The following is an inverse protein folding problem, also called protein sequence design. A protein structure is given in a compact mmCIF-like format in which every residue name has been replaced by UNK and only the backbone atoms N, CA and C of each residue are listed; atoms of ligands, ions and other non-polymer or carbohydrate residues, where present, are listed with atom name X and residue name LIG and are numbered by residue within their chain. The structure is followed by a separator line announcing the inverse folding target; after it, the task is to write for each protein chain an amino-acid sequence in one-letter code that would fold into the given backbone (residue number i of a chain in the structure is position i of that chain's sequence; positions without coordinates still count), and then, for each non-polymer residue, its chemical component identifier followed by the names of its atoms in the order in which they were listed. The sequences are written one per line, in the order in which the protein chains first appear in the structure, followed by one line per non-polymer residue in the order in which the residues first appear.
data_IF_126858982747
#
_entry.id   IF_126858982747
#
_cell.length_a   1.000
_cell.length_b   1.000
_cell.length_c   1.000
_cell.angle_alpha   90.00
_cell.angle_beta   90.00
_cell.angle_gamma   90.00
#
_symmetry.space_group_name_H-M   'P 1'
#
loop_
_entity.id
_entity.type
_entity.pdbx_description
1 polymer ?
#
# COMPACT_ATOMS: atom_id res chain seq x y z
N UNK A 1 -16.44 -45.79 3.41
CA UNK A 1 -15.61 -46.59 4.98
C UNK A 1 -15.21 -44.95 5.74
N UNK A 2 -15.50 -43.48 5.14
CA UNK A 2 -14.54 -42.65 5.88
C UNK A 2 -15.63 -41.71 7.30
N UNK A 3 -17.01 -42.26 6.93
CA UNK A 3 -17.41 -41.61 8.05
C UNK A 3 -17.04 -42.05 9.49
N UNK A 4 -16.72 -43.97 9.52
CA UNK A 4 -16.42 -44.39 10.80
C UNK A 4 -15.34 -44.00 11.64
N UNK A 5 -14.04 -43.42 10.84
CA UNK A 5 -12.91 -43.16 11.45
C UNK A 5 -12.55 -41.25 11.97
N UNK A 6 -13.80 -40.99 11.70
CA UNK A 6 -14.08 -39.47 12.23
C UNK A 6 -14.20 -39.72 13.75
N UNK A 7 -15.65 -40.55 13.68
CA UNK A 7 -16.43 -40.69 15.23
C UNK A 7 -15.64 -41.45 16.15
N UNK A 8 -14.73 -42.28 15.80
CA UNK A 8 -13.63 -43.62 16.33
C UNK A 8 -12.85 -42.24 16.93
N UNK A 9 -12.52 -41.47 16.36
CA UNK A 9 -11.28 -40.71 16.64
C UNK A 9 -11.87 -39.39 17.64
N UNK A 10 -13.20 -39.03 17.53
CA UNK A 10 -13.90 -38.31 18.15
C UNK A 10 -14.20 -38.74 19.74
N UNK A 11 -14.47 -39.70 19.61
CA UNK A 11 -15.51 -40.32 21.36
C UNK A 11 -13.82 -40.76 22.19
N UNK A 12 -12.72 -41.41 21.51
CA UNK A 12 -11.63 -41.71 22.13
C UNK A 12 -10.79 -40.40 22.89
N UNK A 13 -10.59 -39.42 21.88
CA UNK A 13 -10.08 -38.20 22.28
C UNK A 13 -11.11 -36.79 23.24
N UNK A 14 -12.19 -37.19 23.57
CA UNK A 14 -13.35 -36.38 24.58
C UNK A 14 -12.95 -37.11 25.45
N UNK A 15 -12.44 -38.61 26.28
CA UNK A 15 -11.88 -39.27 27.27
C UNK A 15 -10.91 -38.52 27.87
N UNK A 16 -10.31 -37.78 26.96
CA UNK A 16 -8.77 -37.07 27.65
C UNK A 16 -8.50 -35.65 27.57
N UNK A 17 -9.85 -34.84 27.91
CA UNK A 17 -9.94 -33.87 28.23
C UNK A 17 -9.74 -32.67 26.92
N UNK A 18 -9.39 -32.69 26.05
CA UNK A 18 -8.70 -31.96 25.32
C UNK A 18 -9.99 -30.88 24.47
N UNK A 19 -9.31 -29.52 24.55
CA UNK A 19 -10.64 -28.31 24.23
C UNK A 19 -10.92 -28.67 22.46
N UNK A 20 -11.87 -28.70 22.59
CA UNK A 20 -12.36 -28.39 20.62
C UNK A 20 -11.95 -27.66 19.93
N UNK A 21 -11.12 -26.68 20.29
CA UNK A 21 -10.56 -25.49 18.99
C UNK A 21 -8.96 -26.36 19.11
N UNK A 22 -8.78 -26.79 20.18
CA UNK A 22 -7.25 -27.59 20.28
C UNK A 22 -7.24 -28.87 18.61
N UNK A 23 -8.33 -29.12 18.90
CA UNK A 23 -8.84 -30.81 18.05
C UNK A 23 -9.13 -29.84 16.30
N UNK A 24 -9.87 -28.62 16.51
CA UNK A 24 -9.88 -28.16 14.97
C UNK A 24 -8.98 -28.13 14.21
N UNK A 25 -7.53 -27.37 15.16
CA UNK A 25 -6.56 -27.06 14.71
C UNK A 25 -5.41 -28.31 14.11
N UNK A 26 -5.71 -29.29 14.85
CA UNK A 26 -4.86 -30.60 15.05
C UNK A 26 -5.65 -30.92 13.40
N UNK A 27 -6.48 -31.09 13.35
CA UNK A 27 -7.45 -31.76 11.65
C UNK A 27 -6.89 -30.36 10.90
N UNK A 28 -6.73 -29.08 11.00
CA UNK A 28 -6.16 -28.32 9.69
C UNK A 28 -4.87 -28.55 9.60
N UNK A 29 -3.80 -28.93 11.03
CA UNK A 29 -2.79 -28.73 10.60
C UNK A 29 -2.70 -30.48 9.96
N UNK A 30 -3.21 -31.41 9.93
CA UNK A 30 -2.81 -32.86 9.28
C UNK A 30 -3.54 -32.53 8.13
N UNK A 31 -4.81 -31.40 7.74
CA UNK A 31 -5.00 -31.33 6.06
C UNK A 31 -3.58 -30.76 5.70
N UNK A 32 -3.17 -29.59 6.03
CA UNK A 32 -1.95 -28.89 5.58
C UNK A 32 -0.99 -29.88 5.30
N UNK A 33 -0.25 -30.53 5.79
CA UNK A 33 0.54 -32.01 5.63
C UNK A 33 0.16 -32.81 4.79
N UNK A 34 -0.68 -33.03 4.47
CA UNK A 34 -1.06 -34.31 3.68
C UNK A 34 -0.86 -33.57 2.39
N UNK A 35 -1.42 -32.08 2.11
CA UNK A 35 -1.32 -31.46 1.15
C UNK A 35 0.01 -30.99 0.64
N UNK A 36 1.08 -30.62 1.56
CA UNK A 36 2.15 -30.37 1.17
C UNK A 36 3.09 -31.54 1.25
N UNK A 37 2.46 -32.91 1.22
CA UNK A 37 3.27 -33.80 1.81
C UNK A 37 4.94 -34.60 0.81
N UNK A 38 4.67 -34.00 -0.63
CA UNK A 38 6.48 -33.77 -1.48
C UNK A 38 7.01 -32.86 -1.48
N UNK A 39 6.68 -32.01 -0.14
CA UNK A 39 8.02 -30.94 -0.10
C UNK A 39 8.82 -31.37 1.57
N UNK A 40 8.46 -31.75 2.74
CA UNK A 40 8.12 -32.39 3.61
C UNK A 40 9.43 -33.47 3.81
N UNK A 41 8.95 -34.31 2.91
CA UNK A 41 9.80 -35.78 3.00
C UNK A 41 11.31 -35.66 2.42
N UNK A 42 11.30 -34.12 1.70
CA UNK A 42 13.16 -34.26 1.16
C UNK A 42 13.69 -33.52 2.32
N UNK A 43 13.02 -32.59 3.34
CA UNK A 43 13.81 -32.22 4.60
C UNK A 43 14.62 -33.18 5.66
N UNK A 44 15.90 -32.77 5.96
CA UNK A 44 16.57 -33.33 6.95
C UNK A 44 15.51 -32.99 8.63
N UNK A 45 15.27 -34.37 9.05
CA UNK A 45 15.15 -34.52 10.65
C UNK A 45 15.04 -32.71 11.38
N UNK A 46 15.99 -32.41 11.56
CA UNK A 46 16.03 -30.87 11.99
C UNK A 46 15.35 -29.81 11.35
N UNK A 47 15.41 -29.94 10.22
CA UNK A 47 14.59 -28.87 9.68
C UNK A 47 13.11 -29.13 9.18
N UNK A 48 12.73 -30.08 9.36
CA UNK A 48 11.22 -30.50 9.85
C UNK A 48 11.08 -30.49 11.39
N UNK A 49 11.67 -30.57 12.61
CA UNK A 49 11.34 -29.80 13.40
C UNK A 49 11.37 -28.36 13.56
N UNK A 50 12.06 -27.72 12.99
CA UNK A 50 12.33 -25.92 13.02
C UNK A 50 10.78 -25.45 12.66
N UNK A 51 10.84 -26.28 11.09
CA UNK A 51 9.03 -25.96 10.43
C UNK A 51 8.09 -25.96 11.22
N UNK A 52 7.85 -27.43 11.69
CA UNK A 52 6.95 -27.04 12.88
C UNK A 52 6.86 -26.41 13.89
N UNK A 53 8.04 -26.30 14.64
CA UNK A 53 8.18 -25.23 15.45
C UNK A 53 7.63 -24.11 14.83
N UNK A 54 8.40 -23.32 13.89
CA UNK A 54 7.46 -22.08 13.03
C UNK A 54 5.95 -22.05 12.43
N UNK A 55 5.63 -23.02 12.16
CA UNK A 55 3.98 -23.26 11.81
C UNK A 55 3.31 -23.55 12.80
N UNK A 56 3.98 -23.39 14.14
CA UNK A 56 2.86 -24.35 15.11
C UNK A 56 3.48 -23.70 16.41
N UNK A 57 3.90 -22.45 16.99
CA UNK A 57 4.82 -22.33 17.46
C UNK A 57 3.86 -22.48 19.32
N UNK A 58 2.86 -22.49 19.39
CA UNK A 58 1.56 -22.77 20.37
C UNK A 58 1.55 -24.06 20.68
N UNK A 59 2.40 -25.25 19.86
CA UNK A 59 1.87 -26.38 19.95
C UNK A 59 3.38 -26.63 21.05
N UNK A 60 4.39 -26.15 21.01
CA UNK A 60 5.69 -26.84 21.60
C UNK A 60 5.99 -25.64 22.91
N UNK A 61 4.77 -24.05 23.13
CA UNK A 61 5.10 -23.73 24.25
C UNK A 61 5.32 -23.69 25.57
N UNK A 62 4.55 -24.93 25.86
CA UNK A 62 5.03 -25.48 27.13
C UNK A 62 6.18 -26.19 27.51
N UNK A 63 7.12 -26.70 26.11
CA UNK A 63 8.29 -27.49 26.60
C UNK A 63 9.14 -26.45 26.26
N UNK A 64 9.32 -25.41 26.16
CA UNK A 64 10.19 -24.73 25.91
C UNK A 64 10.82 -23.57 26.99
N UNK A 65 9.50 -23.36 28.01
CA UNK A 65 9.77 -22.86 29.15
C UNK A 65 9.85 -23.74 29.95
N UNK A 66 10.12 -24.67 30.04
CA UNK A 66 11.20 -25.99 30.48
C UNK A 66 12.66 -26.33 30.10
N UNK A 67 13.08 -25.77 28.86
CA UNK A 67 14.38 -25.97 28.70
C UNK A 67 15.24 -24.70 28.94
N UNK A 68 14.20 -23.35 29.11
CA UNK A 68 15.43 -21.64 28.96
C UNK A 68 14.69 -21.61 30.71
N UNK A 69 15.58 -22.84 31.52
CA UNK A 69 15.43 -22.57 33.28
C UNK A 69 16.03 -21.38 33.58
N UNK A 70 15.63 -20.66 34.55
CA UNK A 70 16.54 -19.47 35.03
C UNK A 70 18.09 -19.21 34.70
N UNK A 71 18.02 -17.76 33.87
CA UNK A 71 19.31 -17.39 33.93
C UNK A 71 19.31 -15.51 34.11
N UNK A 72 19.10 -15.80 35.07
CA UNK A 72 19.86 -14.01 35.66
C UNK A 72 21.04 -13.86 35.10
N UNK A 73 21.35 -13.39 33.85
CA UNK A 73 22.48 -12.30 33.57
C UNK A 73 22.56 -11.47 32.55
N UNK A 74 22.53 -10.54 31.81
CA UNK A 74 22.55 -9.53 31.05
C UNK A 74 23.63 -9.87 29.95
N UNK A 75 23.81 -10.24 29.02
CA UNK A 75 24.70 -10.48 27.51
C UNK A 75 24.77 -9.35 26.24
N UNK A 76 25.71 -8.26 26.39
CA UNK A 76 25.66 -7.46 25.33
C UNK A 76 26.35 -8.15 23.88
N UNK A 77 25.74 -7.14 23.04
CA UNK A 77 26.37 -7.25 21.87
C UNK A 77 26.97 -8.16 21.39
N UNK A 78 26.61 -8.81 19.77
CA UNK A 78 26.97 -9.64 19.16
C UNK A 78 27.04 -9.18 17.37
N UNK A 79 27.99 -8.15 17.00
CA UNK A 79 28.19 -8.08 15.67
C UNK A 79 27.66 -8.92 14.31
N UNK A 80 27.10 -9.00 13.92
CA UNK A 80 27.06 -9.83 12.66
C UNK A 80 27.17 -9.85 10.99
N UNK A 81 28.40 -8.47 11.47
CA UNK A 81 29.45 -8.29 9.85
C UNK A 81 30.39 -9.17 9.76
N UNK A 82 30.22 -10.25 8.67
CA UNK A 82 31.44 -10.57 8.09
C UNK A 82 30.75 -12.10 7.28
N UNK A 83 31.11 -11.84 5.97
CA UNK A 83 31.34 -13.10 4.82
C UNK A 83 30.37 -13.04 3.66
N UNK A 84 31.02 -12.79 2.83
CA UNK A 84 31.55 -13.48 1.69
C UNK A 84 32.41 -12.69 0.82
N UNK A 85 33.21 -13.09 -0.27
CA UNK A 85 34.37 -12.69 -1.18
C UNK A 85 33.66 -13.13 -2.27
N UNK A 86 33.36 -12.59 -3.52
CA UNK A 86 34.44 -13.50 -4.90
C UNK A 86 34.87 -11.97 -5.63
N UNK A 87 36.06 -12.70 -6.56
CA UNK A 87 36.95 -11.95 -6.95
C UNK A 87 36.69 -11.09 -7.99
N UNK A 88 37.45 -10.14 -8.37
CA UNK A 88 38.00 -9.96 -9.71
C UNK A 88 37.63 -9.62 -11.18
N UNK A 89 37.72 -8.57 -12.06
CA UNK A 89 38.39 -7.93 -13.33
C UNK A 89 38.11 -6.95 -13.43
N UNK A 90 39.59 -6.80 -14.10
CA UNK A 90 40.23 -5.60 -13.94
C UNK A 90 39.81 -4.13 -15.15
N UNK A 91 40.02 -2.95 -15.16
CA UNK A 91 40.24 -2.14 -16.44
C UNK A 91 40.81 -0.64 -15.47
N UNK A 92 41.70 0.15 -15.70
CA UNK A 92 41.96 1.19 -15.66
C UNK A 92 42.66 1.65 -17.17
N UNK A 93 42.29 2.57 -17.95
CA UNK A 93 42.70 4.14 -17.64
C UNK A 93 41.81 5.41 -18.04
N UNK A 94 42.49 6.08 -16.83
CA UNK A 94 41.96 7.85 -16.98
C UNK A 94 42.86 8.59 -18.04
N UNK A 95 41.78 9.05 -19.07
CA UNK A 95 42.99 10.72 -19.48
C UNK A 95 41.94 11.94 -20.12
N UNK A 96 42.33 13.02 -19.57
CA UNK A 96 41.79 14.21 -19.30
C UNK A 96 41.92 14.91 -20.44
N UNK A 97 40.73 15.63 -20.89
CA UNK A 97 40.95 17.32 -21.00
C UNK A 97 40.03 17.61 -21.91
N UNK A 98 39.98 19.14 -21.01
CA UNK A 98 38.82 20.30 -20.98
C UNK A 98 38.72 20.61 -22.90
N UNK A 99 37.85 21.24 -23.15
CA UNK A 99 37.75 23.15 -23.09
C UNK A 99 36.06 23.78 -23.49
N UNK A 100 36.61 25.36 -22.39
CA UNK A 100 35.74 26.27 -22.72
C UNK A 100 33.80 26.58 -22.85
N UNK A 101 33.54 27.37 -21.79
CA UNK A 101 32.65 28.43 -22.48
C UNK A 101 32.67 29.33 -23.52
N UNK A 102 32.12 30.15 -23.54
CA UNK A 102 31.54 31.31 -22.61
C UNK A 102 29.93 31.73 -22.71
N UNK A 103 29.74 32.52 -21.95
CA UNK A 103 28.81 33.95 -21.82
C UNK A 103 28.01 34.45 -22.63
N UNK A 104 26.97 34.87 -22.37
CA UNK A 104 26.11 36.16 -22.86
C UNK A 104 24.93 35.75 -21.98
N UNK A 105 24.48 36.90 -20.69
CA UNK A 105 23.29 37.32 -20.57
C UNK A 105 23.35 38.87 -20.92
N UNK A 106 22.73 39.79 -20.11
CA UNK A 106 20.55 39.51 -20.48
C UNK A 106 20.52 41.17 -21.33
N UNK A 107 18.97 40.91 -21.42
CA UNK A 107 18.63 41.86 -21.87
C UNK A 107 17.32 42.47 -21.39
N UNK A 108 16.93 43.61 -21.31
CA UNK A 108 16.15 44.16 -19.82
C UNK A 108 14.61 44.52 -20.44
N UNK A 109 13.65 45.14 -19.97
CA UNK A 109 12.91 45.88 -19.74
C UNK A 109 11.38 45.49 -20.98
N UNK A 110 10.00 46.26 -20.55
CA UNK A 110 9.71 46.97 -19.41
C UNK A 110 8.64 46.59 -18.92
N UNK A 111 8.13 47.78 -17.72
CA UNK A 111 7.16 47.72 -16.92
C UNK A 111 6.24 48.86 -17.95
N UNK A 112 4.77 48.53 -17.76
CA UNK A 112 3.85 49.33 -18.01
C UNK A 112 2.70 49.40 -17.12
N UNK A 113 2.22 50.64 -16.28
CA UNK A 113 2.03 50.99 -15.22
C UNK A 113 0.83 51.48 -16.18
N UNK A 114 -0.63 51.28 -15.77
CA UNK A 114 -2.06 52.04 -16.18
C UNK A 114 -2.64 52.29 -15.01
N UNK A 115 -2.50 53.88 -14.76
CA UNK A 115 -3.59 54.47 -13.65
C UNK A 115 -4.70 55.31 -14.03
N UNK A 116 -5.73 55.45 -12.83
CA UNK A 116 -6.59 56.36 -13.19
C UNK A 116 -7.97 55.91 -13.22
N UNK A 117 -9.27 55.91 -12.47
CA UNK A 117 -9.75 57.03 -11.94
C UNK A 117 -10.78 57.00 -11.05
N UNK A 118 -11.12 57.33 -10.38
CA UNK A 118 -11.86 57.77 -9.20
C UNK A 118 -13.45 58.47 -9.47
N UNK A 119 -14.43 57.84 -9.69
CA UNK A 119 -15.79 59.27 -9.42
C UNK A 119 -16.59 58.33 -7.82
N UNK A 120 -16.92 59.71 -6.96
CA UNK A 120 -17.59 59.45 -5.66
C UNK A 120 -19.37 59.75 -6.23
N UNK A 121 -19.98 59.62 -5.17
CA UNK A 121 -21.03 60.01 -4.36
C UNK A 121 -22.66 59.03 -4.73
N UNK A 122 -23.58 59.16 -3.55
CA UNK A 122 -23.72 59.35 -2.64
C UNK A 122 -24.02 58.38 -1.60
N UNK A 123 -23.97 58.26 -0.34
CA UNK A 123 -25.03 57.73 0.81
C UNK A 123 -25.92 56.55 0.56
N UNK A 124 -25.48 55.52 1.07
CA UNK A 124 -26.31 54.59 2.02
C UNK A 124 -25.65 54.38 3.41
N UNK A 125 -26.51 54.13 4.25
CA UNK A 125 -26.48 53.64 5.85
C UNK A 125 -25.37 52.05 5.54
N UNK A 126 -24.17 51.81 5.34
CA UNK A 126 -23.58 50.47 5.19
C UNK A 126 -24.08 49.96 7.26
N UNK A 127 -25.20 49.36 6.85
CA UNK A 127 -25.43 48.23 8.22
C UNK A 127 -24.13 47.21 8.13
N UNK A 128 -23.37 47.24 8.98
CA UNK A 128 -22.33 46.35 9.19
C UNK A 128 -23.21 44.98 9.77
N UNK A 129 -23.43 43.94 8.76
CA UNK A 129 -24.15 43.03 9.24
C UNK A 129 -22.57 42.18 9.95
N UNK A 130 -23.05 40.94 10.82
CA UNK A 130 -21.96 40.76 10.98
C UNK A 130 -20.85 40.06 9.91
N UNK A 131 -20.04 39.77 9.58
CA UNK A 131 -19.36 39.37 8.78
C UNK A 131 -19.06 37.62 9.60
N UNK A 132 -19.57 36.87 9.03
CA UNK A 132 -20.31 35.28 9.14
C UNK A 132 -19.03 35.04 9.40
N UNK A 133 -17.87 34.28 10.74
CA UNK A 133 -16.84 33.56 10.68
C UNK A 133 -16.70 33.02 9.22
N UNK A 134 -15.73 33.53 8.57
CA UNK A 134 -15.16 33.03 7.16
C UNK A 134 -14.90 31.57 7.70
N UNK A 135 -15.36 30.27 7.06
CA UNK A 135 -15.26 29.33 7.32
C UNK A 135 -13.78 28.91 7.03
N UNK A 136 -13.20 28.59 8.26
CA UNK A 136 -11.64 28.24 8.46
C UNK A 136 -11.47 27.26 6.86
N UNK A 137 -10.79 27.58 5.92
CA UNK A 137 -10.40 26.89 4.71
C UNK A 137 -9.93 25.44 5.15
N UNK A 138 -10.71 24.26 4.91
CA UNK A 138 -10.54 22.84 5.56
C UNK A 138 -8.98 22.40 5.58
N UNK A 139 -8.75 21.99 6.70
CA UNK A 139 -7.01 22.31 7.49
C UNK A 139 -6.15 21.28 7.29
N UNK A 140 -6.77 20.05 6.80
CA UNK A 140 -5.95 18.58 6.33
C UNK A 140 -6.31 17.79 5.65
N UNK A 141 -5.96 17.44 4.62
CA UNK A 141 -6.43 16.50 3.56
C UNK A 141 -5.84 15.01 3.81
N UNK A 142 -7.21 13.86 3.67
CA UNK A 142 -6.36 12.93 3.62
C UNK A 142 -6.83 11.93 2.24
N UNK A 143 -5.96 11.19 1.54
CA UNK A 143 -6.15 10.52 0.66
C UNK A 143 -6.12 9.19 1.02
N UNK A 144 -7.31 8.52 1.11
CA UNK A 144 -7.14 7.27 1.71
C UNK A 144 -6.91 6.45 -0.30
N UNK A 145 -6.18 5.20 -0.60
CA UNK A 145 -5.61 4.76 -1.14
C UNK A 145 -5.13 3.21 -1.08
N UNK A 146 -5.93 2.40 -2.06
CA UNK A 146 -5.88 0.70 -1.89
C UNK A 146 -5.49 0.43 -3.01
N UNK A 147 -4.45 -0.60 -3.14
CA UNK A 147 -3.44 -0.81 -3.93
C UNK A 147 -4.01 -2.63 -4.20
N UNK A 148 -3.95 -3.12 -5.25
CA UNK A 148 -3.80 -4.66 -5.44
C UNK A 148 -5.16 -5.32 -5.84
N UNK A 149 -6.23 -5.06 -4.97
CA UNK A 149 -7.87 -4.98 -5.67
C UNK A 149 -8.20 -4.90 -6.81
N UNK A 150 -9.05 -5.50 -7.24
CA UNK A 150 -10.11 -5.52 -6.25
C UNK A 150 -10.40 -7.08 -5.98
N UNK A 151 -10.67 -7.44 -4.99
CA UNK A 151 -10.50 -8.85 -3.95
C UNK A 151 -11.79 -9.31 -3.81
N UNK A 152 -12.05 -9.71 -2.97
CA UNK A 152 -13.01 -10.60 -1.77
C UNK A 152 -13.10 -9.49 -0.61
N UNK A 153 -12.09 -8.83 -0.27
CA UNK A 153 -12.67 -7.83 0.86
C UNK A 153 -13.15 -6.35 0.60
N UNK A 154 -12.77 -6.02 -1.27
CA UNK A 154 -13.37 -5.11 -1.79
C UNK A 154 -14.33 -4.44 -1.47
N UNK A 155 -15.60 -5.48 -1.06
CA UNK A 155 -16.78 -4.68 -1.13
C UNK A 155 -17.17 -4.23 0.40
N UNK A 156 -16.27 -4.86 1.44
CA UNK A 156 -16.22 -4.90 2.40
C UNK A 156 -15.68 -3.50 2.77
N UNK A 157 -14.58 -3.01 2.14
CA UNK A 157 -13.87 -1.48 2.35
C UNK A 157 -14.88 -0.68 1.78
N UNK A 158 -15.89 -0.67 0.72
CA UNK A 158 -16.47 -0.08 -0.16
C UNK A 158 -17.67 0.08 0.57
N UNK A 159 -18.85 -0.84 1.56
CA UNK A 159 -19.33 -0.63 2.46
C UNK A 159 -19.16 0.64 3.69
N UNK A 160 -17.42 0.23 3.92
CA UNK A 160 -17.34 1.23 5.05
C UNK A 160 -17.16 2.84 4.61
N UNK A 161 -16.34 2.84 3.70
CA UNK A 161 -16.45 4.04 3.06
C UNK A 161 -17.85 4.70 2.53
N UNK A 162 -18.82 3.80 2.16
CA UNK A 162 -19.84 4.50 1.62
C UNK A 162 -20.62 4.63 3.86
N UNK A 163 -20.55 4.14 4.41
CA UNK A 163 -20.56 4.43 5.82
C UNK A 163 -20.50 5.68 6.18
N UNK A 164 -19.26 5.74 6.39
CA UNK A 164 -18.34 7.26 6.30
C UNK A 164 -18.25 8.30 5.39
N UNK A 165 -19.12 8.29 4.21
CA UNK A 165 -19.07 9.41 3.25
C UNK A 165 -17.29 9.33 2.74
N UNK A 166 -16.87 8.41 2.62
CA UNK A 166 -15.28 9.14 2.61
C UNK A 166 -15.07 8.74 0.82
N UNK A 167 -14.74 9.92 -0.26
CA UNK A 167 -14.09 9.32 -1.64
C UNK A 167 -12.83 8.95 -1.03
N UNK A 168 -12.47 7.72 -1.85
CA UNK A 168 -10.95 7.05 -2.19
C UNK A 168 -10.51 7.03 -3.25
N UNK A 169 -9.17 6.51 -3.81
CA UNK A 169 -9.11 5.75 -4.84
C UNK A 169 -8.48 4.86 -5.17
N UNK A 170 -8.68 3.78 -5.45
CA UNK A 170 -8.15 2.34 -5.68
C UNK A 170 -6.91 2.39 -7.01
N UNK A 171 -6.13 1.83 -6.73
CA UNK A 171 -4.95 1.13 -7.92
C UNK A 171 -5.51 0.21 -8.16
N UNK A 172 -6.09 -0.56 -8.95
CA UNK A 172 -6.50 -1.69 -9.63
C UNK A 172 -5.38 -2.62 -10.64
N UNK A 173 -5.17 -3.64 -10.38
CA UNK A 173 -4.48 -4.63 -10.98
C UNK A 173 -5.20 -5.14 -12.36
N UNK A 174 -5.38 -4.92 -13.24
CA UNK A 174 -5.85 -5.10 -14.70
C UNK A 174 -6.55 -6.37 -14.44
N UNK A 175 -5.78 -7.37 -13.83
CA UNK A 175 -5.82 -8.80 -14.14
C UNK A 175 -7.12 -8.83 -13.54
N UNK A 176 -6.56 -8.68 -12.42
CA UNK A 176 -7.95 -8.93 -11.24
C UNK A 176 -9.50 -8.11 -11.21
N UNK A 177 -9.02 -6.66 -12.32
CA UNK A 177 -10.14 -6.13 -12.84
C UNK A 177 -10.64 -6.59 -13.58
N UNK A 178 -10.31 -7.34 -14.62
CA UNK A 178 -11.11 -8.01 -15.88
C UNK A 178 -11.69 -9.41 -15.01
N UNK A 179 -11.01 -10.10 -14.28
CA UNK A 179 -11.83 -11.30 -13.06
C UNK A 179 -12.96 -10.36 -12.66
N UNK A 180 -12.98 -9.24 -11.93
CA UNK A 180 -13.94 -8.74 -10.92
C UNK A 180 -14.90 -7.38 -11.62
N UNK A 181 -15.17 -7.77 -12.52
CA UNK A 181 -16.07 -6.39 -13.39
C UNK A 181 -16.93 -5.49 -12.55
N UNK A 182 -18.06 -6.45 -11.88
CA UNK A 182 -19.20 -5.56 -10.95
C UNK A 182 -18.16 -4.96 -9.96
N UNK A 183 -16.89 -4.89 -8.96
CA UNK A 183 -16.84 -4.85 -8.58
C UNK A 183 -15.93 -3.03 -8.79
N UNK A 184 -15.33 -3.32 -10.17
CA UNK A 184 -14.89 -2.45 -10.68
C UNK A 184 -16.31 -1.53 -11.20
N UNK A 185 -16.93 -1.57 -11.82
CA UNK A 185 -18.51 -0.71 -11.60
C UNK A 185 -18.86 -0.20 -10.30
N UNK A 186 -18.44 -0.58 -9.18
CA UNK A 186 -19.29 -0.74 -7.97
C UNK A 186 -18.21 0.39 -7.65
N UNK A 187 -16.77 0.61 -7.76
CA UNK A 187 -15.86 1.23 -7.18
C UNK A 187 -16.35 2.63 -7.91
N UNK A 188 -16.31 2.87 -9.23
CA UNK A 188 -16.47 3.82 -9.75
C UNK A 188 -18.33 4.50 -9.60
N UNK A 189 -19.17 3.80 -9.81
CA UNK A 189 -20.37 4.46 -9.03
C UNK A 189 -20.60 4.93 -7.87
N UNK A 190 -19.82 4.64 -7.01
CA UNK A 190 -19.64 4.86 -5.41
C UNK A 190 -18.97 6.30 -5.52
N UNK A 191 -18.34 6.82 -6.85
CA UNK A 191 -18.01 8.31 -6.61
C UNK A 191 -16.50 7.85 -6.18
N UNK A 192 -15.47 7.09 -6.12
CA UNK A 192 -14.06 6.82 -6.31
C UNK A 192 -13.21 6.75 -7.18
N UNK A 193 -12.11 7.28 -7.33
CA UNK A 193 -11.36 7.04 -8.39
C UNK A 193 -10.24 5.80 -8.61
N UNK A 194 -10.51 5.91 -9.96
CA UNK A 194 -9.66 4.19 -10.70
C UNK A 194 -8.93 5.03 -11.08
N UNK A 195 -7.27 4.11 -10.32
CA UNK A 195 -6.26 4.60 -10.68
C UNK A 195 -5.46 2.99 -11.35
N UNK A 196 -4.78 3.24 -12.05
CA UNK A 196 -4.01 2.03 -12.99
C UNK A 196 -2.44 1.21 -12.11
N UNK A 197 -2.50 0.17 -11.40
CA UNK A 197 -1.53 -0.43 -10.99
C UNK A 197 -0.98 -2.08 -11.65
N UNK A 198 -0.59 -1.82 -12.92
CA UNK A 198 -0.15 -2.56 -14.01
C UNK A 198 -1.37 -3.72 -14.18
N UNK A 199 -1.05 -4.57 -15.33
CA UNK A 199 -1.77 -5.60 -15.54
C UNK A 199 -1.68 -6.32 -14.73
N UNK A 200 -0.35 -7.46 -14.70
CA UNK A 200 0.49 -8.59 -14.04
C UNK A 200 0.80 -8.24 -13.14
N UNK A 201 1.06 -6.92 -12.54
CA UNK A 201 2.34 -6.69 -11.35
C UNK A 201 3.24 -7.77 -11.51
N UNK A 202 3.61 -7.93 -12.29
CA UNK A 202 4.89 -9.08 -12.21
C UNK A 202 5.90 -8.40 -12.31
N UNK A 203 6.58 -8.25 -10.93
CA UNK A 203 7.95 -7.07 -11.10
C UNK A 203 9.08 -7.03 -12.16
N UNK A 204 9.95 -8.07 -12.70
CA UNK A 204 10.78 -8.91 -13.25
C UNK A 204 10.26 -8.42 -14.73
N UNK A 205 8.89 -8.18 -15.22
CA UNK A 205 8.35 -8.19 -15.94
C UNK A 205 8.28 -6.69 -16.83
N UNK A 206 7.19 -5.85 -15.90
CA UNK A 206 6.81 -4.84 -15.39
C UNK A 206 8.57 -3.60 -15.33
N UNK A 207 9.55 -4.30 -14.95
CA UNK A 207 10.37 -2.82 -14.88
C UNK A 207 11.73 -3.81 -15.95
N UNK A 208 11.48 -4.57 -16.48
CA UNK A 208 12.79 -4.99 -17.14
C UNK A 208 12.67 -3.87 -18.24
N UNK A 209 12.09 -2.49 -18.31
CA UNK A 209 12.38 -2.05 -19.08
C UNK A 209 11.23 -0.72 -19.27
N UNK A 210 11.18 0.43 -19.24
CA UNK A 210 10.13 1.76 -19.78
C UNK A 210 9.16 1.11 -20.62
N UNK A 211 9.45 0.45 -21.20
CA UNK A 211 8.67 -0.04 -22.92
C UNK A 211 7.54 -0.83 -22.18
N UNK A 212 8.56 -1.89 -21.28
CA UNK A 212 7.92 -3.19 -20.79
C UNK A 212 6.42 -2.69 -19.84
N UNK A 213 6.47 -1.72 -18.84
CA UNK A 213 5.97 -1.69 -18.17
C UNK A 213 5.12 -0.21 -18.68
N UNK A 214 5.05 0.30 -19.65
CA UNK A 214 3.95 1.10 -20.60
C UNK A 214 3.33 -0.10 -20.95
N UNK A 215 3.27 -1.12 -21.76
CA UNK A 215 2.78 -1.82 -22.14
C UNK A 215 1.75 -3.10 -21.50
N UNK A 216 2.18 -3.41 -20.54
CA UNK A 216 1.49 -3.91 -19.53
C UNK A 216 0.48 -2.69 -18.73
N UNK A 217 0.86 -1.47 -18.00
CA UNK A 217 -0.29 -0.77 -18.23
C UNK A 217 -1.27 -0.25 -19.18
N UNK A 218 -0.90 -0.25 -20.40
CA UNK A 218 -1.88 -0.51 -21.44
C UNK A 218 -2.85 -1.38 -21.50
N UNK A 219 -2.32 -2.71 -21.25
CA UNK A 219 -3.25 -3.64 -21.30
C UNK A 219 -4.25 -3.56 -20.06
N UNK A 220 -3.76 -2.99 -18.83
CA UNK A 220 -4.91 -2.47 -17.92
C UNK A 220 -5.66 -1.60 -18.32
N UNK A 221 -5.12 -0.71 -19.04
CA UNK A 221 -6.41 0.18 -19.50
C UNK A 221 -7.12 0.08 -20.58
N UNK A 222 -6.85 -1.26 -21.63
CA UNK A 222 -7.88 -1.67 -22.54
C UNK A 222 -9.04 -2.66 -21.81
N UNK A 223 -8.89 -2.89 -20.39
CA UNK A 223 -9.65 -3.95 -19.42
C UNK A 223 -10.19 -2.52 -19.03
N UNK A 224 -9.87 -1.52 -18.34
CA UNK A 224 -10.94 -0.53 -17.88
C UNK A 224 -11.22 0.43 -18.48
N UNK A 225 -10.77 0.56 -20.20
CA UNK A 225 -11.87 1.14 -20.43
C UNK A 225 -12.95 0.36 -21.19
N UNK A 226 -12.85 -0.92 -21.75
CA UNK A 226 -13.94 -1.94 -22.04
C UNK A 226 -15.03 -1.88 -20.43
N UNK A 227 -14.78 -1.64 -19.30
CA UNK A 227 -15.80 -1.77 -18.45
C UNK A 227 -16.31 -0.65 -17.69
N UNK A 228 -15.77 0.75 -18.17
CA UNK A 228 -15.64 1.66 -17.67
C UNK A 228 -15.96 2.77 -18.62
N UNK A 229 -15.78 2.76 -20.13
CA UNK A 229 -15.56 3.96 -21.13
C UNK A 229 -14.68 4.91 -20.72
N UNK A 230 -13.57 4.74 -19.96
CA UNK A 230 -12.79 5.32 -19.10
C UNK A 230 -11.09 4.80 -19.12
N UNK A 231 -9.99 5.78 -19.67
CA UNK A 231 -8.67 5.43 -19.34
C UNK A 231 -7.96 6.00 -18.42
N UNK A 232 -7.85 5.00 -17.33
CA UNK A 232 -7.04 6.37 -15.87
C UNK A 232 -5.71 6.75 -16.52
N UNK A 233 -5.77 7.93 -15.73
CA UNK A 233 -4.26 8.63 -16.17
C UNK A 233 -3.37 8.76 -14.78
N UNK A 234 -4.14 8.13 -13.81
CA UNK A 234 -3.23 8.09 -12.35
C UNK A 234 -2.61 6.69 -12.22
N UNK A 235 -1.69 6.21 -11.91
CA UNK A 235 -1.10 5.55 -12.29
C UNK A 235 -0.04 5.20 -10.61
N UNK A 236 0.05 4.25 -10.27
CA UNK A 236 0.84 3.22 -9.04
C UNK A 236 1.85 2.40 -9.87
N UNK A 237 2.91 2.72 -9.16
CA UNK A 237 3.86 1.83 -9.71
C UNK A 237 4.35 0.51 -8.64
N UNK A 238 3.98 -0.80 -8.58
CA UNK A 238 4.12 -1.70 -7.77
C UNK A 238 5.45 -2.03 -7.09
N UNK A 239 5.39 -1.22 -5.68
CA UNK A 239 6.47 -1.38 -4.59
C UNK A 239 7.12 0.30 -4.58
N UNK A 240 6.35 1.10 -5.26
CA UNK A 240 6.91 2.29 -5.44
C UNK A 240 7.60 2.79 -6.40
N UNK A 241 7.83 3.98 -6.94
CA UNK A 241 8.66 4.84 -7.72
C UNK A 241 10.19 4.22 -7.14
N UNK A 242 10.15 4.97 -5.98
CA UNK A 242 11.20 4.71 -4.97
C UNK A 242 12.15 3.44 -5.10
N UNK A 243 13.34 3.10 -6.01
CA UNK A 243 14.19 1.69 -6.10
C UNK A 243 13.87 1.21 -7.44
N UNK A 244 12.61 1.63 -7.88
CA UNK A 244 12.10 0.51 -9.09
C UNK A 244 12.02 0.96 -10.49
N UNK A 245 11.51 2.64 -10.53
CA UNK A 245 11.93 3.53 -11.50
C UNK A 245 12.92 4.09 -11.61
N UNK A 246 13.78 4.03 -13.29
CA UNK A 246 14.79 5.00 -13.25
C UNK A 246 14.41 6.44 -13.78
N UNK A 247 14.51 7.53 -14.20
CA UNK A 247 14.50 8.96 -14.26
C UNK A 247 13.90 8.45 -16.28
N UNK A 248 14.36 7.64 -16.73
CA UNK A 248 14.00 7.38 -18.31
C UNK A 248 12.50 6.81 -17.70
N UNK A 249 12.08 5.82 -16.62
CA UNK A 249 10.54 5.38 -16.71
C UNK A 249 9.45 6.87 -16.27
N UNK A 250 9.96 7.42 -15.22
CA UNK A 250 9.25 8.33 -14.87
C UNK A 250 8.96 9.58 -16.28
N UNK A 251 10.25 9.68 -16.80
CA UNK A 251 10.53 10.58 -18.24
C UNK A 251 9.12 9.86 -19.28
N UNK A 252 9.64 8.67 -19.67
CA UNK A 252 8.43 8.21 -20.51
C UNK A 252 6.64 7.88 -20.39
N UNK A 253 6.68 7.99 -18.84
CA UNK A 253 5.48 7.63 -18.71
C UNK A 253 5.06 9.22 -18.54
N UNK A 254 5.64 10.05 -17.64
CA UNK A 254 5.03 11.76 -18.14
C UNK A 254 4.74 12.49 -19.72
N UNK A 255 5.61 11.98 -19.93
CA UNK A 255 5.58 12.38 -21.83
C UNK A 255 4.28 11.57 -22.82
N UNK A 256 3.55 10.29 -21.91
CA UNK A 256 2.87 9.90 -22.72
C UNK A 256 1.01 10.44 -21.58
N UNK A 257 1.65 11.51 -20.54
CA UNK A 257 0.60 12.16 -20.11
C UNK A 257 -0.34 10.86 -18.61
N UNK A 258 0.30 10.11 -18.37
CA UNK A 258 0.70 9.61 -17.16
C UNK A 258 1.12 10.82 -15.75
N UNK A 259 0.27 10.96 -14.69
CA UNK A 259 0.12 10.93 -13.39
C UNK A 259 0.67 9.68 -12.36
N UNK A 260 2.07 9.94 -11.85
CA UNK A 260 2.35 8.64 -10.85
C UNK A 260 2.17 9.65 -9.72
N UNK A 261 1.66 8.71 -8.79
CA UNK A 261 1.34 8.38 -7.34
C UNK A 261 2.16 7.60 -6.37
N UNK A 262 2.87 7.89 -5.47
CA UNK A 262 3.16 7.34 -4.20
C UNK A 262 2.44 7.58 -3.50
N UNK A 263 3.26 7.24 -2.10
CA UNK A 263 2.48 7.52 -0.50
C UNK A 263 3.25 8.51 0.64
N UNK A 264 3.06 8.84 1.37
CA UNK A 264 3.56 9.62 2.06
C UNK A 264 2.97 8.86 3.39
N UNK A 265 2.02 8.35 4.04
CA UNK A 265 1.73 7.53 5.05
C UNK A 265 2.12 6.34 4.44
N UNK A 266 2.61 5.21 4.88
CA UNK A 266 2.36 3.71 4.89
C UNK A 266 1.78 3.13 6.07
N UNK A 267 0.75 2.72 5.78
CA UNK A 267 -0.31 1.30 6.60
C UNK A 267 0.88 0.38 7.31
N UNK A 268 1.58 -0.31 6.53
CA UNK A 268 2.76 -1.51 6.67
C UNK A 268 1.55 -2.42 6.67
N UNK A 269 0.19 -2.55 6.40
CA UNK A 269 -0.53 -3.98 6.25
C UNK A 269 -0.17 -4.90 5.31
N UNK A 270 1.07 -4.46 4.59
CA UNK A 270 2.23 -5.89 4.04
C UNK A 270 3.06 -5.99 4.72
N UNK A 271 3.60 -5.91 5.93
CA UNK A 271 4.78 -6.02 6.63
C UNK A 271 5.14 -7.61 7.12
N UNK A 272 3.99 -8.00 7.10
CA UNK A 272 3.96 -9.55 6.92
C UNK A 272 2.74 -10.27 6.23
N UNK A 273 2.71 -11.37 6.41
CA UNK A 273 1.53 -12.04 5.54
C UNK A 273 0.07 -12.16 6.33
N UNK A 274 0.21 -11.77 7.51
CA UNK A 274 -1.31 -11.11 8.72
C UNK A 274 -0.59 -9.87 9.24
N UNK A 275 -0.96 -9.43 9.37
CA UNK A 275 -1.23 -7.41 9.98
C UNK A 275 -2.23 -7.58 10.97
N UNK A 276 -2.04 -7.58 12.16
CA UNK A 276 -3.35 -6.58 13.18
C UNK A 276 -3.42 -5.66 12.81
N UNK A 277 -5.62 -5.86 13.26
CA UNK A 277 -5.54 -4.15 12.70
C UNK A 277 -5.37 -2.91 13.59
N UNK A 278 -4.58 -3.11 14.76
CA UNK A 278 -4.13 -2.24 15.94
C UNK A 278 -2.89 -2.15 15.40
N UNK A 279 -2.17 -2.67 14.31
CA UNK A 279 -0.87 -2.39 13.84
C UNK A 279 -0.71 -1.27 12.68
N UNK A 280 -1.54 -1.45 11.88
CA UNK A 280 -2.26 -1.41 10.90
C UNK A 280 -2.73 0.89 10.75
N UNK A 281 -3.43 0.81 12.24
CA UNK A 281 -4.02 1.77 13.08
C UNK A 281 -2.79 2.56 13.60
N UNK A 282 -2.07 1.69 14.32
CA UNK A 282 -1.10 2.61 15.11
C UNK A 282 0.02 3.05 14.23
N UNK A 283 0.17 2.42 13.29
CA UNK A 283 1.32 2.87 11.85
C UNK A 283 0.92 4.27 11.08
N UNK A 284 -0.38 4.28 10.48
CA UNK A 284 -0.74 5.66 10.03
C UNK A 284 -0.93 6.47 10.95
N UNK A 285 -1.43 6.42 12.15
CA UNK A 285 -1.82 7.53 13.01
C UNK A 285 -0.64 8.14 13.56
N UNK A 286 0.58 7.49 13.69
CA UNK A 286 1.98 7.89 13.54
C UNK A 286 2.63 8.74 12.81
N UNK A 287 2.38 8.39 11.71
CA UNK A 287 2.50 8.61 10.32
C UNK A 287 2.21 10.27 10.03
N UNK A 288 0.92 10.09 10.25
CA UNK A 288 -0.61 11.36 9.68
C UNK A 288 0.20 12.54 10.92
N UNK A 289 0.50 12.73 12.27
CA UNK A 289 0.88 13.48 13.37
C UNK A 289 0.93 14.82 12.65
N UNK A 290 2.22 14.73 11.96
CA UNK A 290 2.67 16.17 11.17
C UNK A 290 2.08 16.12 9.76
N UNK A 291 1.16 15.64 9.57
CA UNK A 291 0.74 16.28 7.77
C UNK A 291 -0.56 16.75 8.15
N UNK A 292 -0.76 17.80 7.04
CA UNK A 292 -1.12 18.79 6.48
C UNK A 292 -1.96 17.93 5.40
N UNK A 293 -1.25 16.90 4.55
CA UNK A 293 -1.28 16.43 3.31
C UNK A 293 -1.19 14.91 3.47
N UNK A 294 -2.24 13.94 3.85
CA UNK A 294 -1.81 12.79 3.93
C UNK A 294 -1.75 11.69 2.75
N UNK A 295 -1.51 11.03 1.91
CA UNK A 295 -1.26 9.57 0.96
C UNK A 295 -1.68 8.57 1.38
N UNK A 296 -2.43 8.06 1.98
CA UNK A 296 -1.87 6.95 2.58
C UNK A 296 -2.46 5.12 1.95
N UNK A 297 -1.51 4.88 2.19
CA UNK A 297 -1.32 3.19 1.21
C UNK A 297 -1.88 2.38 2.43
N UNK A 298 -2.68 1.82 2.03
CA UNK A 298 -3.57 0.36 1.92
C UNK A 298 -3.49 -0.38 0.67
N UNK A 299 -3.65 -1.73 1.40
CA UNK A 299 -4.06 -2.75 0.10
C UNK A 299 -4.96 -3.58 0.54
N UNK A 300 -6.03 -3.48 -0.61
CA UNK A 300 -7.42 -4.39 -0.74
C UNK A 300 -7.18 -5.52 -1.83
N UNK A 301 -6.22 -5.81 -2.04
CA UNK A 301 -5.70 -6.80 -2.55
C UNK A 301 -6.05 -8.78 -1.41
N UNK A 302 -5.97 -9.56 -2.23
CA UNK A 302 -6.13 -11.09 -1.73
C UNK A 302 -5.29 -11.04 -0.14
N UNK A 303 -5.94 -11.69 0.85
CA UNK A 303 -5.96 -11.72 2.28
C UNK A 303 -5.29 -10.83 2.91
N UNK A 304 -6.15 -9.56 3.04
CA UNK A 304 -6.10 -8.15 3.73
C UNK A 304 -6.60 -7.99 4.27
N UNK A 305 -7.26 -9.29 5.39
CA UNK A 305 -8.82 -9.75 5.96
C UNK A 305 -8.67 -8.77 7.09
N UNK A 306 -7.88 -7.73 7.24
CA UNK A 306 -7.42 -7.20 9.15
C UNK A 306 -7.98 -5.21 8.75
N UNK A 307 -7.65 -4.96 6.99
CA UNK A 307 -7.66 -3.72 6.70
C UNK A 307 -9.44 -3.42 7.25
N UNK A 308 -10.58 -3.96 6.66
CA UNK A 308 -11.52 -3.56 6.92
C UNK A 308 -12.02 -3.35 8.62
N UNK A 309 -11.17 -4.47 9.43
CA UNK A 309 -11.86 -4.29 11.20
C UNK A 309 -11.08 -2.83 11.52
N UNK A 310 -9.62 -2.21 10.80
CA UNK A 310 -8.92 -1.02 11.13
C UNK A 310 -9.46 0.12 10.63
N UNK A 311 -9.87 -0.12 9.75
CA UNK A 311 -10.55 1.20 8.68
C UNK A 311 -11.03 2.13 9.67
N UNK A 312 -12.48 1.57 10.18
CA UNK A 312 -13.63 2.19 11.01
C UNK A 312 -12.84 3.11 11.62
N UNK A 313 -12.21 2.79 12.24
CA UNK A 313 -11.26 3.62 13.39
C UNK A 313 -10.21 4.74 13.29
N UNK A 314 -9.81 4.64 11.94
CA UNK A 314 -8.99 5.53 10.94
C UNK A 314 -9.38 6.35 10.46
N UNK A 315 -10.31 6.17 10.00
CA UNK A 315 -11.14 7.34 9.71
C UNK A 315 -12.02 8.08 10.86
N UNK A 316 -12.49 7.35 11.74
CA UNK A 316 -12.94 8.60 12.95
C UNK A 316 -11.85 9.12 13.72
N UNK A 317 -10.55 8.70 13.45
CA UNK A 317 -9.75 9.43 13.95
C UNK A 317 -8.88 10.69 13.59
N UNK A 318 -8.45 10.42 11.84
CA UNK A 318 -8.50 11.17 11.15
C UNK A 318 -9.56 12.55 11.25
N UNK A 319 -10.67 12.06 11.00
CA UNK A 319 -12.44 13.11 11.18
C UNK A 319 -11.87 14.00 12.88
N UNK A 320 -11.59 13.40 13.57
CA UNK A 320 -11.29 13.67 14.80
C UNK A 320 -10.14 15.02 15.07
N UNK A 321 -9.05 14.29 14.22
CA UNK A 321 -7.61 15.28 13.81
C UNK A 321 -8.36 16.78 12.88
N UNK A 322 -9.19 16.73 12.49
CA UNK A 322 -9.58 17.48 11.63
C UNK A 322 -9.03 17.44 9.63
N UNK A 323 -9.39 16.57 9.43
CA UNK A 323 -8.92 15.91 8.28
C UNK A 323 -9.83 15.90 7.44
N UNK A 324 -10.18 16.32 6.29
CA UNK A 324 -11.40 15.82 4.78
C UNK A 324 -10.58 14.87 4.27
N UNK A 325 -11.60 14.16 3.62
CA UNK A 325 -11.47 13.40 2.66
C UNK A 325 -11.20 13.37 1.38
N UNK A 326 -10.78 13.09 0.50
CA UNK A 326 -10.84 13.61 -0.94
C UNK A 326 -10.04 11.86 -1.87
N UNK A 327 -10.61 11.82 -2.77
CA UNK A 327 -10.08 11.12 -3.90
C UNK A 327 -8.48 12.17 -4.53
N UNK A 328 -7.54 11.36 -4.92
CA UNK A 328 -6.16 11.78 -5.82
C UNK A 328 -6.82 12.86 -6.98
N UNK A 329 -8.13 12.79 -7.44
CA UNK A 329 -8.67 13.64 -8.51
C UNK A 329 -7.93 15.07 -8.01
N UNK A 330 -8.35 15.51 -6.89
CA UNK A 330 -8.54 16.66 -6.57
C UNK A 330 -6.73 17.15 -5.34
N UNK A 331 -6.20 16.30 -5.95
CA UNK A 331 -4.32 16.58 -5.72
C UNK A 331 -4.02 17.37 -6.51
N UNK A 332 -3.54 18.66 -6.29
CA UNK A 332 -2.87 19.87 -6.70
C UNK A 332 -1.85 19.04 -7.17
N UNK A 333 -0.83 18.66 -6.33
CA UNK A 333 0.97 17.94 -7.35
C UNK A 333 1.06 16.58 -6.35
N UNK A 334 1.39 15.46 -7.37
CA UNK A 334 1.43 14.28 -6.30
C UNK A 334 2.91 14.11 -5.54
N UNK A 335 2.58 13.01 -4.76
CA UNK A 335 3.20 12.47 -4.26
C UNK A 335 4.32 11.43 -5.10
N UNK A 336 5.74 12.09 -5.15
CA UNK A 336 6.25 11.11 -6.20
C UNK A 336 7.83 10.81 -5.45
N UNK A 337 8.39 9.43 -4.83
CA UNK A 337 9.61 9.43 -3.90
C UNK A 337 10.50 9.53 -5.65
N UNK A 338 11.31 10.12 -4.76
CA UNK A 338 12.25 10.56 -5.95
C UNK A 338 13.57 9.69 -5.72
N UNK A 339 14.84 8.67 -6.29
CA UNK A 339 15.86 8.42 -5.88
C UNK A 339 16.78 9.70 -5.83
N UNK A 340 17.26 9.95 -4.35
CA UNK A 340 18.09 10.85 -3.94
C UNK A 340 19.30 10.84 -4.62
#
# INVERSE_FOLDING_TARGET
MMGKGVEFVEHKMRDLGIPLMKLFMLSFAFFFLVQTGMYISQLSPEKRSQLAMNIFPWLFADEVVAMVGEVNDPIDDVDLTQGIIFAEHQSVPEDDQSVASPSGAPIATQLEEVTGKEDQKPGGEVLLSPVAPVAKRSAKVAYLTFDDGPSDITPQVLDILDKYKVQATFFVIGSQADARPDLIRRIRSEGHLIGNHTYSHRYRQIYSSPTAFIQDLQQAEEVLHRLLDERPKHVRAPGGTKGNMSVEFIKRLTEQGYVLHDWNVDSRDTAAPVVGAESIYGQVLRQVADKEKAVILFHDGPGKISLPVALPAIIEELTKQGFAFKSLEHIARPVVMYQH
#
